data_IF_443412319278
#
_entry.id   IF_443412319278
#
_cell.length_a   1.000
_cell.length_b   1.000
_cell.length_c   1.000
_cell.angle_alpha   90.00
_cell.angle_beta   90.00
_cell.angle_gamma   90.00
#
_symmetry.space_group_name_H-M   'P 1'
#
loop_
_entity.id
_entity.type
_entity.pdbx_description
1 polymer ?
#
# COMPACT_ATOMS: atom_id res chain seq x y z
N UNK A 1 -29.22 -56.25 -14.06
CA UNK A 1 -30.04 -55.47 -15.17
C UNK A 1 -30.42 -54.53 -14.14
N UNK A 2 -30.50 -52.71 -14.87
CA UNK A 2 -30.90 -51.62 -13.66
C UNK A 2 -29.72 -51.63 -12.93
N UNK A 3 -28.62 -50.49 -13.45
CA UNK A 3 -28.28 -49.30 -12.77
C UNK A 3 -29.12 -48.16 -12.55
N UNK A 4 -29.02 -47.75 -11.51
CA UNK A 4 -30.03 -46.59 -11.46
C UNK A 4 -30.17 -45.49 -10.38
N UNK A 5 -29.18 -44.58 -10.13
CA UNK A 5 -29.25 -42.96 -9.52
C UNK A 5 -28.20 -42.12 -9.69
N UNK A 6 -27.79 -41.65 -11.01
CA UNK A 6 -27.00 -40.07 -11.26
C UNK A 6 -27.63 -39.41 -10.14
N UNK A 7 -26.93 -39.11 -9.07
CA UNK A 7 -27.40 -37.83 -8.31
C UNK A 7 -26.56 -36.65 -8.18
N UNK A 8 -27.46 -35.84 -9.81
CA UNK A 8 -26.35 -34.74 -10.08
C UNK A 8 -26.03 -33.31 -8.75
N UNK A 9 -24.72 -33.11 -8.28
CA UNK A 9 -24.68 -32.17 -7.77
C UNK A 9 -24.94 -30.70 -8.62
N UNK A 10 -26.01 -30.02 -8.13
CA UNK A 10 -26.76 -28.79 -8.78
C UNK A 10 -25.24 -27.50 -8.30
N UNK A 11 -24.98 -27.05 -8.91
CA UNK A 11 -23.48 -25.83 -8.74
C UNK A 11 -24.78 -24.90 -8.61
N UNK A 12 -25.08 -24.53 -7.01
CA UNK A 12 -25.60 -23.20 -6.91
C UNK A 12 -24.70 -22.31 -6.96
N UNK A 13 -25.35 -21.53 -8.03
CA UNK A 13 -24.88 -20.34 -8.02
C UNK A 13 -24.67 -19.40 -6.50
N UNK A 14 -24.04 -19.19 -5.45
CA UNK A 14 -24.25 -17.88 -5.05
C UNK A 14 -24.12 -17.04 -5.78
N UNK A 15 -25.10 -16.26 -5.90
CA UNK A 15 -25.04 -14.45 -6.28
C UNK A 15 -24.67 -13.72 -5.12
N UNK A 16 -23.56 -13.08 -5.08
CA UNK A 16 -23.14 -12.46 -3.95
C UNK A 16 -23.59 -11.23 -4.65
N UNK A 17 -24.87 -10.65 -4.61
CA UNK A 17 -25.37 -9.32 -4.70
C UNK A 17 -24.58 -8.21 -3.57
N UNK A 18 -23.20 -7.86 -4.37
CA UNK A 18 -22.67 -6.78 -3.26
C UNK A 18 -23.32 -5.39 -4.17
N UNK A 19 -24.50 -5.01 -3.64
CA UNK A 19 -24.65 -3.57 -4.04
C UNK A 19 -24.37 -2.93 -2.75
N UNK A 20 -23.57 -2.16 -3.76
CA UNK A 20 -22.47 -0.72 -3.64
C UNK A 20 -23.33 0.10 -3.47
N UNK A 21 -23.99 0.40 -2.09
CA UNK A 21 -24.39 1.54 -1.89
C UNK A 21 -23.80 2.91 -2.12
N UNK A 22 -23.61 3.20 -3.27
CA UNK A 22 -22.64 4.31 -3.79
C UNK A 22 -23.24 5.82 -2.21
N UNK A 23 -22.70 5.82 -1.51
CA UNK A 23 -22.68 6.50 -0.75
C UNK A 23 -22.28 8.03 -1.50
N UNK A 24 -23.18 8.43 -2.28
CA UNK A 24 -23.51 10.18 -2.40
C UNK A 24 -22.91 11.10 -1.44
N UNK A 25 -21.31 10.67 -1.38
CA UNK A 25 -20.85 11.71 -0.15
C UNK A 25 -20.48 12.85 -0.98
N UNK A 26 -20.67 13.64 0.07
CA UNK A 26 -20.19 15.01 -0.21
C UNK A 26 -18.82 15.57 -0.93
N UNK A 27 -17.79 14.69 -0.16
CA UNK A 27 -16.36 14.66 -0.86
C UNK A 27 -15.95 14.94 -2.01
N UNK A 28 -16.82 14.93 -2.58
CA UNK A 28 -16.23 15.11 -4.02
C UNK A 28 -15.48 16.38 -4.23
N UNK A 29 -14.71 16.96 -3.46
CA UNK A 29 -14.25 18.59 -3.54
C UNK A 29 -13.43 18.73 -4.39
N UNK A 30 -12.75 17.55 -4.72
CA UNK A 30 -11.56 17.66 -6.11
C UNK A 30 -11.89 16.73 -6.89
N UNK A 31 -12.46 17.36 -8.07
CA UNK A 31 -12.96 16.43 -9.24
C UNK A 31 -12.02 16.67 -10.09
N UNK A 32 -12.16 15.73 -11.00
CA UNK A 32 -11.02 15.82 -12.48
C UNK A 32 -11.06 16.76 -12.83
N UNK A 33 -9.58 17.36 -12.90
CA UNK A 33 -8.73 18.12 -13.53
C UNK A 33 -8.54 19.66 -12.36
N UNK A 34 -8.34 18.85 -11.38
CA UNK A 34 -7.67 20.13 -10.07
C UNK A 34 -6.35 19.56 -10.08
N UNK A 35 -5.59 20.71 -10.01
CA UNK A 35 -4.01 20.60 -9.50
C UNK A 35 -4.20 20.16 -8.19
N UNK A 36 -3.48 19.02 -8.03
CA UNK A 36 -3.52 18.73 -6.51
C UNK A 36 -2.01 19.85 -5.83
N UNK A 37 -2.09 20.62 -5.11
CA UNK A 37 -0.74 21.11 -5.15
C UNK A 37 -0.28 21.06 -3.50
N UNK A 38 -0.71 20.74 -2.67
CA UNK A 38 -0.44 20.86 -1.24
C UNK A 38 -1.16 19.11 -0.35
N UNK A 39 -0.55 18.61 0.65
CA UNK A 39 -0.71 17.03 0.87
C UNK A 39 -1.70 17.03 1.38
N UNK A 40 -2.40 18.48 1.89
CA UNK A 40 -3.79 18.32 2.39
C UNK A 40 -5.20 17.97 1.65
N UNK A 41 -4.45 17.84 -0.04
CA UNK A 41 -5.61 17.69 -0.84
C UNK A 41 -5.76 16.43 -1.14
N UNK A 42 -4.68 15.72 -0.67
CA UNK A 42 -4.52 14.22 -0.52
C UNK A 42 -5.73 13.42 0.47
N UNK A 43 -5.65 14.11 1.60
CA UNK A 43 -5.95 13.52 2.46
C UNK A 43 -7.40 13.88 3.14
N UNK A 44 -8.57 13.30 2.23
CA UNK A 44 -9.77 12.84 3.46
C UNK A 44 -10.16 11.89 3.54
N UNK A 45 -10.23 10.90 5.32
CA UNK A 45 -9.82 12.39 6.19
C UNK A 45 -8.75 12.64 6.87
N UNK A 46 -8.41 13.34 7.51
CA UNK A 46 -7.51 14.35 7.97
C UNK A 46 -6.18 13.65 8.06
N UNK A 47 -4.77 14.30 7.75
CA UNK A 47 -3.59 14.11 7.79
C UNK A 47 -3.00 13.15 8.87
N UNK A 48 -3.84 14.04 10.00
CA UNK A 48 -3.29 13.18 11.54
C UNK A 48 -3.41 12.27 11.60
N UNK A 49 -4.38 11.55 11.24
CA UNK A 49 -4.81 10.07 11.25
C UNK A 49 -4.01 8.87 10.44
N UNK A 50 -3.57 9.59 9.60
CA UNK A 50 -2.76 8.66 8.49
C UNK A 50 -1.36 9.19 8.04
N UNK A 51 -1.29 10.03 8.12
CA UNK A 51 0.04 10.79 7.88
C UNK A 51 1.28 11.09 8.80
N UNK A 52 0.55 11.11 9.86
CA UNK A 52 1.29 10.82 11.17
C UNK A 52 2.25 9.37 11.55
N UNK A 53 0.66 8.28 11.59
CA UNK A 53 1.49 7.35 12.01
C UNK A 53 2.30 6.38 10.73
N UNK A 54 1.76 6.73 9.69
CA UNK A 54 3.33 6.17 8.59
C UNK A 54 3.87 6.86 8.29
N UNK A 55 4.40 8.07 8.70
CA UNK A 55 5.69 8.76 8.55
C UNK A 55 6.51 8.32 9.81
N UNK A 56 5.76 8.14 10.68
CA UNK A 56 6.33 7.51 12.68
C UNK A 56 6.85 5.87 11.89
N UNK A 57 5.87 5.13 11.12
CA UNK A 57 6.62 4.29 10.92
C UNK A 57 7.89 4.06 9.58
N UNK A 58 7.61 4.69 8.77
CA UNK A 58 8.93 4.86 8.15
C UNK A 58 10.47 5.10 9.31
N UNK A 59 10.03 6.11 9.70
CA UNK A 59 11.54 6.57 10.38
C UNK A 59 12.21 5.69 11.36
N UNK A 60 11.05 5.03 12.08
CA UNK A 60 11.28 3.62 12.62
C UNK A 60 12.29 2.35 11.85
N UNK A 61 11.69 2.68 11.10
CA UNK A 61 12.13 1.58 10.16
C UNK A 61 13.72 1.76 9.60
N UNK A 62 13.77 3.23 9.10
CA UNK A 62 15.35 3.72 9.09
C UNK A 62 16.05 3.36 9.98
N UNK A 63 15.45 3.76 11.37
CA UNK A 63 16.20 4.29 12.38
C UNK A 63 17.22 2.51 12.65
N UNK A 64 16.06 1.51 12.92
CA UNK A 64 16.10 0.47 13.23
C UNK A 64 17.17 -0.48 11.91
N UNK A 65 17.67 0.36 11.13
CA UNK A 65 18.60 -0.07 9.73
C UNK A 65 18.02 -1.36 8.54
N UNK A 66 16.79 -0.88 8.99
CA UNK A 66 15.55 -2.24 8.11
C UNK A 66 15.77 -1.93 6.41
N UNK A 67 15.92 -0.41 6.66
CA UNK A 67 15.99 0.14 4.73
C UNK A 67 17.60 0.18 4.22
N UNK A 68 18.55 -0.45 5.04
CA UNK A 68 19.72 -0.57 5.05
C UNK A 68 19.92 -1.70 3.60
N UNK A 69 20.87 -1.81 2.52
CA UNK A 69 21.14 -2.56 2.15
C UNK A 69 19.98 -3.11 0.84
N UNK A 70 18.84 -2.40 0.92
CA UNK A 70 17.62 -2.81 0.10
C UNK A 70 18.30 -3.33 -1.29
N UNK A 71 17.94 -4.51 -2.14
CA UNK A 71 18.34 -4.97 -3.42
C UNK A 71 17.68 -3.23 -4.53
N UNK A 72 18.75 -2.70 -5.14
CA UNK A 72 18.43 -1.93 -6.54
C UNK A 72 18.28 -2.39 -7.63
N UNK A 73 17.86 -2.60 -8.78
CA UNK A 73 17.20 -2.81 -10.03
C UNK A 73 19.29 -2.51 -10.83
N UNK A 74 18.75 -3.04 -12.31
CA UNK A 74 20.20 -2.83 -13.10
C UNK A 74 20.50 -1.28 -13.12
N UNK A 75 19.28 -0.31 -12.48
CA UNK A 75 19.52 1.46 -12.76
C UNK A 75 20.01 1.95 -11.87
N UNK A 76 20.28 0.55 -11.11
CA UNK A 76 20.18 1.68 -9.03
C UNK A 76 18.95 2.01 -8.61
N UNK A 77 17.58 2.30 -9.06
CA UNK A 77 16.43 2.38 -8.69
C UNK A 77 15.93 1.40 -7.51
N UNK A 78 15.20 1.82 -6.59
CA UNK A 78 14.50 1.11 -5.68
C UNK A 78 13.25 0.90 -6.07
N UNK A 79 12.74 -0.86 -5.92
CA UNK A 79 11.38 -1.01 -6.47
C UNK A 79 10.66 -1.29 -5.04
N UNK A 80 9.82 -0.42 -5.15
CA UNK A 80 8.56 -0.01 -4.34
C UNK A 80 7.28 -0.30 -3.93
N UNK A 81 6.60 -1.79 -3.71
CA UNK A 81 5.42 -2.17 -4.41
C UNK A 81 4.63 -1.53 -3.00
N UNK A 82 3.23 -0.96 -3.11
CA UNK A 82 2.21 -0.43 -2.18
C UNK A 82 0.94 -1.61 -3.35
N UNK A 83 1.05 -2.88 -2.21
CA UNK A 83 -0.14 -3.70 -2.73
C UNK A 83 -1.31 -3.11 -1.85
N UNK A 84 -2.76 -3.49 -2.14
CA UNK A 84 -4.41 -2.73 -1.51
C UNK A 84 -4.19 -1.53 -1.03
N UNK A 85 -3.23 -0.32 -2.06
CA UNK A 85 -3.19 0.69 -2.27
C UNK A 85 -4.46 1.46 -1.29
N UNK A 86 -5.69 0.73 -2.14
CA UNK A 86 -6.61 1.67 -2.47
C UNK A 86 -6.50 3.05 -2.77
N UNK A 87 -7.50 4.18 -2.46
CA UNK A 87 -6.88 5.63 -3.10
C UNK A 87 -6.00 6.15 -2.72
N UNK A 88 -4.67 5.40 -1.80
CA UNK A 88 -2.80 5.57 -2.02
C UNK A 88 -3.23 6.99 -1.10
N UNK A 89 -3.12 6.58 0.73
CA UNK A 89 -3.61 7.88 1.03
C UNK A 89 -2.35 8.47 2.01
N UNK A 90 -0.89 7.42 1.78
CA UNK A 90 -0.10 7.59 1.95
C UNK A 90 0.96 8.13 0.80
N UNK A 91 0.39 8.35 -0.46
CA UNK A 91 1.09 8.73 -1.69
C UNK A 91 1.70 10.60 -1.53
N UNK A 92 1.85 10.91 -0.73
CA UNK A 92 2.34 12.10 0.08
C UNK A 92 3.85 12.03 0.54
N UNK A 93 3.31 10.87 1.96
CA UNK A 93 4.58 10.73 2.72
C UNK A 93 5.44 10.07 2.37
N UNK A 94 5.01 8.73 1.58
CA UNK A 94 6.11 7.51 1.43
C UNK A 94 6.98 8.39 0.21
N UNK A 95 6.74 9.42 -0.80
CA UNK A 95 7.83 9.90 -1.69
C UNK A 95 8.89 11.17 -1.07
N UNK A 96 7.79 11.78 -0.32
CA UNK A 96 8.72 12.43 1.02
C UNK A 96 10.11 12.27 2.13
N UNK A 97 9.67 11.10 2.51
CA UNK A 97 10.20 9.85 3.16
C UNK A 97 11.57 9.44 2.09
N UNK A 98 11.58 9.00 1.44
CA UNK A 98 12.18 8.49 0.29
C UNK A 98 12.84 9.36 -0.46
N UNK A 99 12.98 10.78 -0.58
CA UNK A 99 13.21 11.97 -1.17
C UNK A 99 14.13 11.73 -0.22
N UNK A 100 13.99 12.69 1.04
CA UNK A 100 14.37 13.89 2.13
C UNK A 100 15.23 12.55 2.95
N UNK A 101 14.66 11.34 3.16
CA UNK A 101 15.68 10.51 4.57
C UNK A 101 16.41 9.26 3.75
N UNK A 102 15.92 8.52 2.88
CA UNK A 102 16.22 7.21 2.06
C UNK A 102 17.11 7.92 1.57
N UNK A 103 16.80 7.78 0.31
CA UNK A 103 17.85 8.68 -0.98
C UNK A 103 19.12 9.04 -0.71
N UNK A 104 18.87 10.35 0.04
CA UNK A 104 20.33 10.97 0.55
C UNK A 104 21.64 10.06 1.34
N UNK A 105 20.93 8.91 1.70
CA UNK A 105 21.93 7.79 2.78
C UNK A 105 22.00 6.74 2.44
N UNK A 106 21.54 6.60 0.85
CA UNK A 106 21.19 5.05 -0.24
C UNK A 106 22.45 5.71 -1.36
N UNK A 107 22.70 4.62 -1.86
CA UNK A 107 23.49 4.97 -3.12
C UNK A 107 22.80 4.44 -4.15
N UNK A 108 21.31 5.04 -4.18
CA UNK A 108 20.12 4.56 -5.36
C UNK A 108 20.02 5.85 -5.83
N UNK A 109 20.22 5.89 -7.35
CA UNK A 109 19.74 7.22 -8.25
C UNK A 109 17.81 7.56 -8.12
N UNK A 110 17.19 6.80 -7.41
CA UNK A 110 16.03 7.35 -7.48
C UNK A 110 15.23 5.66 -7.05
N UNK A 111 13.12 6.09 -7.25
CA UNK A 111 12.90 4.92 -6.64
C UNK A 111 11.92 4.59 -8.03
N UNK A 112 11.24 3.92 -8.26
CA UNK A 112 9.84 3.22 -8.52
C UNK A 112 8.84 2.89 -7.83
N UNK A 113 7.56 3.31 -7.59
CA UNK A 113 6.89 2.95 -6.63
C UNK A 113 5.64 2.14 -7.67
N UNK A 114 5.50 1.24 -7.66
CA UNK A 114 3.95 0.72 -7.88
C UNK A 114 2.62 0.35 -6.88
N UNK A 115 1.96 1.35 -6.63
CA UNK A 115 0.56 0.89 -6.50
C UNK A 115 0.00 0.24 -7.26
N UNK A 116 -1.12 -1.26 -6.27
CA UNK A 116 -1.76 -1.85 -7.08
C UNK A 116 -3.29 -2.21 -5.96
N UNK A 117 -4.36 -2.00 -6.14
CA UNK A 117 -5.44 -2.57 -6.18
C UNK A 117 -6.66 -3.47 -7.08
N UNK A 118 -7.28 -4.04 -6.39
CA UNK A 118 -8.25 -4.90 -7.24
C UNK A 118 -9.28 -4.10 -7.94
N UNK A 119 -9.78 -3.00 -7.31
CA UNK A 119 -10.09 -1.43 -8.33
C UNK A 119 -9.21 -0.25 -8.38
N UNK A 120 -9.20 0.72 -9.32
CA UNK A 120 -9.40 1.84 -9.32
C UNK A 120 -9.77 3.04 -8.57
N UNK A 121 -9.52 3.59 -7.34
CA UNK A 121 -10.28 3.95 -6.51
C UNK A 121 -9.90 5.63 -6.72
N UNK A 122 -10.20 6.51 -6.36
CA UNK A 122 -10.03 8.46 -6.66
C UNK A 122 -9.15 8.56 -7.51
N UNK A 123 -8.04 9.36 -7.68
CA UNK A 123 -7.63 10.64 -8.17
C UNK A 123 -6.10 10.19 -8.44
N UNK A 124 -5.61 8.68 -9.06
CA UNK A 124 -4.42 8.15 -9.36
C UNK A 124 -3.95 8.70 -9.92
N UNK A 125 -4.35 9.29 -11.11
CA UNK A 125 -3.78 9.84 -12.51
C UNK A 125 -3.04 11.49 -12.15
N UNK A 126 -3.63 11.66 -11.09
CA UNK A 126 -3.58 13.12 -10.64
C UNK A 126 -2.09 13.11 -9.27
N UNK A 127 -2.02 11.64 -8.52
CA UNK A 127 -1.44 11.10 -7.66
C UNK A 127 0.02 11.25 -8.59
N UNK A 128 -0.24 10.30 -9.22
CA UNK A 128 1.19 10.27 -10.03
C UNK A 128 2.01 11.75 -10.81
N UNK A 129 1.19 12.19 -11.39
CA UNK A 129 1.31 13.39 -12.11
C UNK A 129 1.85 14.32 -10.89
N UNK A 130 1.35 14.61 -9.49
CA UNK A 130 2.23 15.01 -8.30
C UNK A 130 3.50 14.50 -8.36
N UNK A 131 3.48 13.41 -7.97
CA UNK A 131 5.10 12.66 -7.75
C UNK A 131 5.67 12.65 -8.62
N UNK A 132 5.35 12.66 -9.97
CA UNK A 132 6.63 13.11 -11.09
C UNK A 132 6.79 14.62 -11.25
N UNK A 133 6.12 15.08 -11.11
CA UNK A 133 6.43 16.88 -11.14
C UNK A 133 7.03 17.47 -9.68
N UNK A 134 6.70 17.16 -8.26
CA UNK A 134 7.32 17.38 -6.70
C UNK A 134 8.63 16.34 -6.38
N UNK A 135 9.09 15.21 -7.10
CA UNK A 135 9.87 14.21 -6.48
C UNK A 135 10.36 13.48 -7.73
N UNK A 136 11.14 14.67 -9.06
CA UNK A 136 11.99 14.33 -10.10
C UNK A 136 12.56 13.04 -10.13
N UNK A 137 13.40 12.33 -8.72
CA UNK A 137 14.09 11.08 -8.95
C UNK A 137 13.15 9.86 -8.54
N UNK A 138 11.66 10.23 -8.72
CA UNK A 138 10.79 9.38 -8.12
C UNK A 138 9.73 9.01 -9.34
N UNK A 139 9.32 8.01 -9.63
CA UNK A 139 8.42 7.37 -10.62
C UNK A 139 7.24 6.37 -9.65
N UNK A 140 6.05 7.32 -10.08
CA UNK A 140 4.59 6.59 -9.28
C UNK A 140 3.88 6.28 -10.51
N UNK A 141 3.95 4.53 -10.03
CA UNK A 141 2.26 3.91 -10.95
C UNK A 141 1.19 3.42 -9.85
N UNK A 142 0.20 3.17 -10.50
CA UNK A 142 -1.09 3.30 -9.57
C UNK A 142 -2.14 2.25 -10.60
N UNK A 143 -2.15 0.86 -10.67
CA UNK A 143 -2.73 -0.06 -11.29
C UNK A 143 -3.98 -0.67 -10.83
N UNK A 144 -5.25 -0.27 -11.52
CA UNK A 144 -6.39 -1.48 -10.89
C UNK A 144 -5.63 -3.27 -11.75
N UNK A 145 -5.21 -4.18 -10.63
CA UNK A 145 -4.76 -5.37 -10.60
C UNK A 145 -4.94 -6.18 -9.95
N UNK A 146 -5.51 -7.80 -9.87
CA UNK A 146 -5.73 -8.43 -9.24
C UNK A 146 -4.50 -9.10 -8.73
N UNK A 147 -4.34 -8.95 -7.57
CA UNK A 147 -2.24 -9.39 -7.09
C UNK A 147 -2.19 -10.85 -7.16
N UNK A 148 -3.04 -11.64 -7.58
CA UNK A 148 -2.72 -13.56 -7.71
C UNK A 148 -2.73 -13.58 -8.96
N UNK A 149 -2.79 -12.04 -9.89
CA UNK A 149 -2.27 -12.51 -11.42
C UNK A 149 -1.00 -11.50 -11.35
N UNK A 150 -0.57 -10.84 -10.55
CA UNK A 150 0.38 -10.08 -10.80
C UNK A 150 1.68 -10.72 -10.16
N UNK A 151 2.57 -10.78 -11.17
CA UNK A 151 4.32 -10.84 -10.49
C UNK A 151 4.55 -10.02 -9.73
N UNK A 152 4.69 -9.69 -8.38
CA UNK A 152 5.19 -8.65 -8.27
C UNK A 152 6.47 -8.63 -7.63
N UNK A 153 6.98 -7.37 -7.44
CA UNK A 153 8.38 -6.99 -7.65
C UNK A 153 8.74 -7.79 -6.28
N UNK A 154 9.88 -8.49 -5.80
CA UNK A 154 10.83 -9.45 -4.45
C UNK A 154 10.23 -8.40 -3.32
N UNK A 155 10.12 -7.15 -3.63
CA UNK A 155 10.30 -6.43 -2.16
C UNK A 155 8.29 -5.96 -2.02
N UNK A 156 7.86 -6.86 -1.23
CA UNK A 156 6.41 -6.20 -1.11
C UNK A 156 6.27 -6.41 0.83
N UNK A 157 5.62 -5.07 1.29
CA UNK A 157 4.75 -5.01 2.32
C UNK A 157 3.70 -5.40 2.43
N UNK A 158 2.94 -6.32 3.73
CA UNK A 158 1.47 -6.61 3.32
C UNK A 158 0.59 -6.44 4.64
N UNK A 159 -0.52 -6.54 4.41
CA UNK A 159 -1.12 -5.68 5.14
C UNK A 159 -1.92 -6.63 6.19
N UNK A 160 -1.77 -7.99 6.14
CA UNK A 160 -2.55 -8.93 7.15
C UNK A 160 -1.96 -9.80 7.76
N UNK A 161 -1.89 -9.51 8.91
CA UNK A 161 -0.56 -10.42 10.12
C UNK A 161 -1.08 -11.65 9.91
N UNK A 162 -2.17 -12.59 10.23
CA UNK A 162 -1.97 -14.08 10.15
C UNK A 162 -2.01 -14.69 8.62
N UNK A 163 -2.71 -14.18 7.83
CA UNK A 163 -2.33 -14.98 6.39
C UNK A 163 -1.45 -14.41 5.58
N UNK A 164 -0.82 -13.20 6.01
CA UNK A 164 0.33 -12.87 5.98
C UNK A 164 1.40 -13.89 6.21
N UNK A 165 1.38 -14.32 7.16
CA UNK A 165 2.25 -15.03 8.03
C UNK A 165 2.52 -16.44 7.77
N UNK A 166 0.98 -17.24 7.50
CA UNK A 166 1.20 -18.46 6.56
C UNK A 166 1.77 -18.40 5.04
N UNK A 167 1.24 -17.39 4.16
CA UNK A 167 2.01 -17.54 2.85
C UNK A 167 3.42 -16.98 2.91
N UNK A 168 4.21 -16.03 3.73
CA UNK A 168 5.24 -16.06 4.04
C UNK A 168 6.03 -16.85 4.52
N UNK A 169 5.62 -17.53 5.77
CA UNK A 169 6.46 -19.22 6.13
C UNK A 169 6.48 -19.96 5.07
N UNK A 170 5.32 -20.30 3.91
CA UNK A 170 5.17 -21.18 3.32
C UNK A 170 6.25 -20.54 1.72
N UNK A 171 6.58 -19.58 1.65
CA UNK A 171 8.21 -18.88 1.13
C UNK A 171 9.21 -18.96 1.45
N UNK A 172 9.56 -19.30 3.01
CA UNK A 172 10.67 -18.98 3.78
C UNK A 172 11.11 -17.84 4.10
N UNK A 173 9.76 -16.99 4.10
CA UNK A 173 10.14 -15.63 4.58
C UNK A 173 10.06 -15.43 6.23
N UNK A 174 11.25 -14.78 7.00
CA UNK A 174 11.35 -14.49 8.05
C UNK A 174 10.37 -12.88 8.22
N UNK A 175 9.16 -13.25 8.88
CA UNK A 175 8.63 -12.55 9.52
C UNK A 175 8.58 -11.41 10.99
N UNK A 176 9.01 -10.08 11.21
CA UNK A 176 8.61 -9.33 12.27
C UNK A 176 7.81 -8.61 12.49
N UNK A 177 7.32 -8.57 13.29
CA UNK A 177 6.02 -7.25 13.41
C UNK A 177 6.50 -6.12 14.51
N UNK A 178 6.23 -5.13 14.48
CA UNK A 178 6.47 -4.13 15.05
C UNK A 178 5.17 -3.47 15.57
N UNK A 179 5.31 -2.73 16.64
CA UNK A 179 4.37 -1.42 16.95
C UNK A 179 4.59 -0.68 16.91
N UNK A 180 3.75 0.45 16.27
CA UNK A 180 4.28 1.52 15.66
C UNK A 180 4.36 2.83 16.77
N UNK A 181 5.54 3.23 16.85
CA UNK A 181 6.51 3.97 18.00
C UNK A 181 5.17 5.20 18.24
N UNK A 182 4.44 5.91 17.31
CA UNK A 182 3.25 7.17 17.15
C UNK A 182 2.26 6.94 17.93
N UNK A 183 1.75 5.45 18.87
CA UNK A 183 0.98 5.16 19.80
C UNK A 183 1.64 4.99 20.99
N UNK A 184 2.63 4.80 21.30
CA UNK A 184 3.37 4.66 22.67
C UNK A 184 3.42 5.46 23.51
N UNK A 185 3.13 6.68 23.06
CA UNK A 185 2.86 7.93 24.27
C UNK A 185 1.67 8.64 23.45
N UNK A 186 0.42 8.31 22.96
CA UNK A 186 -0.46 8.97 22.65
C UNK A 186 -1.78 7.75 22.61
N UNK A 187 -3.04 8.66 23.01
CA UNK A 187 -4.59 7.67 23.29
C UNK A 187 -4.68 7.34 22.30
N UNK A 188 -4.72 5.35 22.25
CA UNK A 188 -5.36 4.58 21.21
C UNK A 188 -6.51 4.92 20.96
N UNK A 189 -6.90 5.73 19.53
CA UNK A 189 -8.50 4.95 18.92
C UNK A 189 -9.13 3.71 18.97
N UNK A 190 -10.33 3.87 18.69
CA UNK A 190 -10.86 2.68 18.68
C UNK A 190 -10.41 1.69 17.10
N UNK A 191 -9.96 2.48 16.73
CA UNK A 191 -9.77 1.42 15.31
C UNK A 191 -8.12 2.53 14.29
N UNK A 192 -6.84 2.47 15.67
CA UNK A 192 -5.85 2.50 14.99
C UNK A 192 -5.19 2.56 13.58
N UNK A 193 -5.29 3.42 12.57
CA UNK A 193 -4.74 3.34 11.42
C UNK A 193 -3.08 2.98 11.82
N UNK A 194 -2.75 2.11 10.62
CA UNK A 194 -1.04 1.43 10.93
C UNK A 194 -0.61 1.17 12.13
N UNK A 195 -1.39 0.19 12.94
CA UNK A 195 -0.74 0.29 14.44
C UNK A 195 0.21 -0.67 14.56
N UNK A 196 0.06 -1.99 13.63
CA UNK A 196 1.14 -2.56 13.07
C UNK A 196 2.13 -2.73 11.98
N UNK A 197 3.04 -3.14 11.47
CA UNK A 197 3.90 -3.38 10.59
C UNK A 197 4.01 -4.33 10.58
N UNK A 198 4.02 -5.53 9.53
CA UNK A 198 5.35 -6.78 9.60
C UNK A 198 6.28 -6.23 8.63
N UNK A 199 7.54 -6.76 8.37
CA UNK A 199 8.49 -6.83 7.79
C UNK A 199 8.72 -8.00 7.16
N UNK A 200 8.72 -8.87 6.20
CA UNK A 200 9.56 -10.08 5.65
C UNK A 200 11.13 -10.08 5.30
N UNK A 201 11.74 -10.73 6.01
CA UNK A 201 13.35 -10.98 5.38
C UNK A 201 12.99 -12.40 4.60
N UNK A 202 14.04 -12.85 3.59
CA UNK A 202 14.45 -13.89 2.70
C UNK A 202 15.68 -13.81 3.43
#
# INVERSE_FOLDING_TARGET
MNHGANGAYANAEQKIVTQLVACASPWNVVGPGMEFERMEDFFAPPLENWGGPYSAMLDFLLQQGWLQGLPLDLRKLLLVSVPFCGGFMECPALPQFLTEKWLPASQAAGASILGTDERSVGAWAAKERFVARKFPKLALQLRAADLMALQLPKCAAVREAAEVRKVAASKGLRLETFENPYYQARPMPASPSMRYILVGRV
#
